data_IF_137335088748
#
_entry.id   IF_137335088748
#
_cell.length_a   1.000
_cell.length_b   1.000
_cell.length_c   1.000
_cell.angle_alpha   90.00
_cell.angle_beta   90.00
_cell.angle_gamma   90.00
#
_symmetry.space_group_name_H-M   'P 1'
#
loop_
_entity.id
_entity.type
_entity.pdbx_description
1 polymer ?
#
# COMPACT_ATOMS: atom_id res chain seq x y z
N UNK A 1 45.21 14.82 8.19
CA UNK A 1 44.27 15.11 9.15
C UNK A 1 42.93 14.80 9.06
N UNK A 2 42.43 14.83 7.59
CA UNK A 2 40.86 15.53 7.65
C UNK A 2 40.19 13.73 7.27
N UNK A 3 40.48 12.74 6.97
CA UNK A 3 40.08 11.41 6.78
C UNK A 3 39.18 10.78 8.04
N UNK A 4 40.23 10.51 9.14
CA UNK A 4 39.70 9.86 9.95
C UNK A 4 38.53 10.24 10.75
N UNK A 5 38.76 11.82 10.92
CA UNK A 5 38.01 12.58 11.50
C UNK A 5 36.03 12.61 10.83
N UNK A 6 36.04 13.16 9.48
CA UNK A 6 35.09 12.37 8.86
C UNK A 6 34.51 11.17 8.75
N UNK A 7 34.62 10.23 9.24
CA UNK A 7 34.11 8.75 9.39
C UNK A 7 33.48 8.62 10.98
N UNK A 8 34.49 9.57 11.90
CA UNK A 8 33.93 9.61 12.96
C UNK A 8 32.24 10.95 13.01
N UNK A 9 32.50 11.53 12.04
CA UNK A 9 31.43 12.42 11.98
C UNK A 9 30.31 11.89 11.61
N UNK A 10 30.66 10.80 10.43
CA UNK A 10 29.39 9.72 10.09
C UNK A 10 28.32 8.96 10.94
N UNK A 11 29.76 8.31 12.11
CA UNK A 11 29.16 7.29 12.74
C UNK A 11 28.51 8.14 14.15
N UNK A 12 28.78 9.33 14.07
CA UNK A 12 27.97 9.83 15.53
C UNK A 12 26.71 10.73 14.70
N UNK A 13 26.72 10.52 13.53
CA UNK A 13 24.88 10.78 13.15
C UNK A 13 24.33 9.81 13.03
N UNK A 14 24.72 8.22 12.49
CA UNK A 14 23.98 7.52 12.58
C UNK A 14 23.79 6.83 14.29
N UNK A 15 24.64 6.83 15.17
CA UNK A 15 24.15 6.91 16.46
C UNK A 15 22.94 7.82 17.08
N UNK A 16 23.10 8.79 16.50
CA UNK A 16 21.83 9.91 17.15
C UNK A 16 20.83 9.40 16.38
N UNK A 17 20.63 8.63 15.09
CA UNK A 17 19.82 8.52 14.61
C UNK A 17 18.87 7.23 14.94
N UNK A 18 19.58 6.44 15.73
CA UNK A 18 19.33 4.58 15.91
C UNK A 18 19.77 3.96 14.79
N UNK A 19 20.21 4.17 13.90
CA UNK A 19 20.81 3.53 13.07
C UNK A 19 22.07 2.52 12.99
N UNK A 20 22.70 3.22 14.10
CA UNK A 20 24.24 2.26 14.60
C UNK A 20 23.92 1.26 15.20
N UNK A 21 25.12 -0.05 14.59
CA UNK A 21 25.13 -1.45 15.30
C UNK A 21 25.75 -1.33 16.43
N UNK A 22 25.63 -2.65 17.25
CA UNK A 22 26.39 -2.33 18.57
C UNK A 22 27.71 -2.02 18.16
N UNK A 23 28.86 -2.91 17.36
CA UNK A 23 30.25 -2.69 17.27
C UNK A 23 30.15 -1.32 17.09
N UNK A 24 29.57 -0.69 16.34
CA UNK A 24 29.71 1.23 15.74
C UNK A 24 29.87 1.70 16.98
N UNK A 25 28.75 1.91 17.65
CA UNK A 25 28.37 2.37 19.40
C UNK A 25 29.91 2.07 20.07
N UNK A 26 30.19 0.81 20.23
CA UNK A 26 31.43 0.56 20.50
C UNK A 26 32.48 1.42 20.03
N UNK A 27 32.91 1.26 18.87
CA UNK A 27 34.02 2.22 18.33
C UNK A 27 34.01 3.40 18.64
N UNK A 28 32.65 4.19 18.51
CA UNK A 28 32.52 5.85 18.74
C UNK A 28 32.35 6.17 19.86
N UNK A 29 32.24 5.60 20.85
CA UNK A 29 32.62 5.53 22.27
C UNK A 29 34.46 5.31 22.93
N UNK A 30 34.93 4.20 22.40
CA UNK A 30 36.78 4.11 22.36
C UNK A 30 36.79 5.50 21.87
N UNK A 31 36.55 6.39 20.44
CA UNK A 31 37.16 7.36 19.72
C UNK A 31 36.75 8.36 21.05
N UNK A 32 35.66 8.67 21.58
CA UNK A 32 34.88 9.83 21.98
C UNK A 32 35.60 9.70 23.69
N UNK A 33 36.03 8.29 24.10
CA UNK A 33 36.66 8.64 25.14
C UNK A 33 38.13 9.37 24.74
N UNK A 34 39.03 8.74 23.86
CA UNK A 34 40.70 9.25 24.03
C UNK A 34 40.24 10.71 23.10
N UNK A 35 39.04 11.26 22.72
CA UNK A 35 39.62 12.53 21.87
C UNK A 35 38.82 13.43 22.56
N UNK A 36 39.31 14.51 22.96
CA UNK A 36 38.68 15.36 23.28
C UNK A 36 37.50 16.44 22.38
N UNK A 37 38.12 16.25 21.42
CA UNK A 37 37.67 17.71 20.10
C UNK A 37 36.39 16.45 19.70
N UNK A 38 36.19 15.38 19.40
CA UNK A 38 35.25 14.62 18.92
C UNK A 38 34.31 14.24 19.82
N UNK A 39 34.57 14.54 21.72
CA UNK A 39 33.99 14.27 22.38
C UNK A 39 32.51 15.83 22.44
N UNK A 40 33.38 16.37 22.58
CA UNK A 40 32.91 18.32 22.58
C UNK A 40 32.29 18.00 20.89
N UNK A 41 32.50 18.16 20.79
CA UNK A 41 31.42 18.03 19.03
C UNK A 41 29.94 17.37 19.36
N UNK A 42 30.33 16.01 19.55
CA UNK A 42 28.82 14.97 19.83
C UNK A 42 27.92 15.13 21.01
N UNK A 43 28.38 16.26 21.84
CA UNK A 43 27.66 16.43 23.23
C UNK A 43 26.92 17.89 22.56
N UNK A 44 27.84 18.93 21.83
CA UNK A 44 26.74 19.89 20.97
C UNK A 44 25.33 19.61 20.28
N UNK A 45 25.74 18.63 19.12
CA UNK A 45 24.92 17.57 18.40
C UNK A 45 24.08 17.51 19.34
N UNK A 46 24.41 16.18 20.30
CA UNK A 46 23.04 15.90 21.24
C UNK A 46 21.97 17.04 21.93
N UNK A 47 22.68 17.86 22.68
CA UNK A 47 21.79 18.59 23.16
C UNK A 47 21.33 19.56 22.15
N UNK A 48 21.22 19.87 20.95
CA UNK A 48 20.30 20.40 19.69
C UNK A 48 19.44 19.26 19.49
N UNK A 49 19.20 18.26 19.49
CA UNK A 49 18.85 16.86 18.91
C UNK A 49 17.48 17.10 20.13
N UNK A 50 18.08 17.19 21.65
CA UNK A 50 17.23 16.64 22.56
C UNK A 50 16.34 18.39 22.56
N UNK A 51 16.96 19.16 22.73
CA UNK A 51 16.14 20.57 22.71
C UNK A 51 14.84 20.57 21.31
N UNK A 52 15.30 20.28 20.21
CA UNK A 52 14.29 19.84 19.28
C UNK A 52 13.25 18.60 19.78
N UNK A 53 13.60 17.67 20.10
CA UNK A 53 12.56 16.85 20.82
C UNK A 53 11.81 16.85 21.39
N UNK A 54 11.92 18.14 23.00
CA UNK A 54 11.09 18.37 23.01
C UNK A 54 9.94 19.80 23.19
N UNK A 55 10.62 20.13 21.77
CA UNK A 55 9.71 21.33 21.24
C UNK A 55 9.04 20.48 20.24
N UNK A 56 8.94 19.24 19.83
CA UNK A 56 8.36 18.59 19.14
C UNK A 56 7.18 17.81 19.72
N UNK A 57 6.24 18.39 20.28
CA UNK A 57 5.18 18.31 20.85
C UNK A 57 3.63 19.11 19.93
N UNK A 58 3.52 18.30 18.26
CA UNK A 58 2.94 18.82 17.38
C UNK A 58 1.31 18.12 17.96
N UNK A 59 0.50 18.87 18.31
CA UNK A 59 -0.76 18.02 19.03
C UNK A 59 -1.62 18.87 17.75
N UNK A 60 -2.26 17.78 16.99
CA UNK A 60 -2.79 18.65 15.67
C UNK A 60 -4.12 19.24 16.40
N UNK A 61 -4.18 20.92 15.55
CA UNK A 61 -5.43 21.80 16.20
C UNK A 61 -6.65 20.62 16.19
N UNK A 62 -7.91 20.90 17.56
CA UNK A 62 -8.98 20.70 17.83
C UNK A 62 -9.79 20.38 16.08
N UNK A 63 -9.70 21.05 15.18
CA UNK A 63 -10.35 20.97 13.37
C UNK A 63 -9.54 20.70 12.44
N UNK A 64 -8.22 20.17 12.84
CA UNK A 64 -7.50 19.87 11.68
C UNK A 64 -8.12 18.05 11.14
N UNK A 65 -8.55 17.33 11.02
CA UNK A 65 -9.37 16.31 10.41
C UNK A 65 -10.64 16.68 9.89
N UNK A 66 -11.13 17.80 10.34
CA UNK A 66 -12.36 18.68 9.69
C UNK A 66 -11.50 19.45 8.44
N UNK A 67 -10.80 20.18 8.95
CA UNK A 67 -10.34 20.93 7.93
C UNK A 67 -9.35 20.02 6.34
N UNK A 68 -8.97 18.83 7.13
CA UNK A 68 -8.61 18.13 5.77
C UNK A 68 -9.66 17.29 5.00
N UNK A 69 -10.67 16.46 6.04
CA UNK A 69 -11.80 16.26 4.70
C UNK A 69 -12.50 16.45 4.18
N UNK A 70 -12.54 18.06 4.70
CA UNK A 70 -13.41 19.31 3.74
C UNK A 70 -12.43 19.74 2.35
N UNK A 71 -11.44 19.70 2.30
CA UNK A 71 -10.62 20.22 1.15
C UNK A 71 -10.18 18.59 0.61
N UNK A 72 -10.71 17.48 0.89
CA UNK A 72 -10.66 16.04 0.13
C UNK A 72 -11.57 16.23 -1.21
N UNK A 73 -10.97 16.22 -2.51
CA UNK A 73 -12.51 16.03 -3.55
C UNK A 73 -13.15 14.57 -3.08
N UNK A 74 -14.79 15.58 -3.15
CA UNK A 74 -15.87 14.85 -2.36
C UNK A 74 -15.74 13.10 -2.92
N UNK A 75 -15.54 12.21 -2.31
CA UNK A 75 -15.78 10.87 -2.54
C UNK A 75 -16.79 10.22 -3.24
N UNK A 76 -17.25 10.57 -4.63
CA UNK A 76 -17.74 9.77 -5.58
C UNK A 76 -18.18 8.71 -5.10
N UNK A 77 -17.86 7.42 -4.66
CA UNK A 77 -18.18 6.71 -4.03
C UNK A 77 -19.57 6.19 -3.73
N UNK A 78 -19.17 7.47 -2.39
CA UNK A 78 -20.25 6.87 -1.09
C UNK A 78 -21.79 7.82 -1.90
N UNK A 79 -21.54 8.36 -3.02
CA UNK A 79 -23.09 9.05 -3.90
C UNK A 79 -23.34 8.20 -4.78
N UNK A 80 -22.67 6.96 -5.38
CA UNK A 80 -23.07 5.95 -6.28
C UNK A 80 -24.28 4.74 -4.54
N UNK A 81 -23.40 4.74 -3.67
CA UNK A 81 -23.74 3.74 -2.88
C UNK A 81 -24.97 4.22 -2.03
N UNK A 82 -25.36 5.45 -1.77
CA UNK A 82 -26.15 6.39 -1.21
C UNK A 82 -27.73 5.84 -2.11
N UNK A 83 -27.44 6.46 -3.25
CA UNK A 83 -28.17 6.82 -4.08
C UNK A 83 -29.18 5.35 -4.41
N UNK A 84 -28.05 4.16 -4.61
CA UNK A 84 -28.96 2.02 -5.10
C UNK A 84 -29.20 2.35 -3.50
N UNK A 85 -28.97 2.18 -2.57
CA UNK A 85 -29.32 2.48 -1.10
C UNK A 85 -30.48 3.16 -0.62
N UNK A 86 -31.12 3.89 -1.66
CA UNK A 86 -31.84 4.98 -1.64
C UNK A 86 -33.68 4.46 -2.51
N UNK A 87 -32.86 3.81 -3.79
CA UNK A 87 -33.81 3.16 -4.75
C UNK A 87 -33.68 1.87 -5.35
N UNK A 88 -33.55 0.89 -3.75
CA UNK A 88 -33.43 -0.86 -4.44
C UNK A 88 -34.21 -1.32 -4.97
N UNK A 89 -35.38 -0.46 -5.30
CA UNK A 89 -36.33 -1.44 -6.64
C UNK A 89 -35.59 -1.16 -7.72
N UNK A 90 -35.40 -0.41 -8.56
CA UNK A 90 -34.78 0.12 -9.72
C UNK A 90 -33.24 -0.49 -9.84
N UNK A 91 -32.41 -0.51 -8.55
CA UNK A 91 -31.05 -1.64 -8.91
C UNK A 91 -30.89 -3.05 -8.67
N UNK A 92 -32.44 -3.79 -7.94
CA UNK A 92 -32.61 -5.27 -8.72
C UNK A 92 -33.38 -5.23 -9.89
N UNK A 93 -34.10 -4.90 -10.42
CA UNK A 93 -34.49 -4.53 -11.68
C UNK A 93 -33.70 -4.22 -12.61
N UNK A 94 -32.38 -3.95 -12.45
CA UNK A 94 -31.50 -3.70 -13.72
C UNK A 94 -30.65 -4.72 -13.43
N UNK A 95 -29.86 -5.42 -12.28
CA UNK A 95 -29.43 -6.74 -11.56
C UNK A 95 -30.22 -7.75 -12.40
N UNK A 96 -31.53 -7.96 -12.50
CA UNK A 96 -32.49 -9.17 -12.51
C UNK A 96 -32.41 -9.26 -14.40
N UNK A 97 -32.38 -8.14 -14.51
CA UNK A 97 -33.18 -8.48 -15.95
C UNK A 97 -31.94 -8.32 -17.09
N UNK A 98 -30.98 -8.18 -16.66
CA UNK A 98 -29.55 -8.18 -17.79
C UNK A 98 -29.20 -10.26 -17.96
N UNK A 99 -29.11 -10.28 -16.88
CA UNK A 99 -28.80 -12.12 -16.61
C UNK A 99 -30.54 -12.56 -17.32
N UNK A 100 -31.83 -12.37 -16.98
CA UNK A 100 -33.07 -12.59 -17.40
C UNK A 100 -32.71 -13.02 -19.21
N UNK A 101 -32.75 -11.28 -19.75
CA UNK A 101 -32.09 -11.18 -21.17
C UNK A 101 -31.36 -12.04 -21.42
N UNK A 102 -30.01 -12.14 -21.13
CA UNK A 102 -28.96 -12.72 -21.49
C UNK A 102 -29.63 -14.43 -22.11
N UNK A 103 -30.35 -14.67 -21.09
CA UNK A 103 -30.82 -16.71 -20.66
C UNK A 103 -31.97 -16.44 -21.69
N UNK A 104 -32.70 -15.55 -21.93
CA UNK A 104 -33.84 -15.72 -22.93
C UNK A 104 -33.27 -15.33 -24.05
N UNK A 105 -32.16 -14.93 -24.11
CA UNK A 105 -32.03 -14.92 -25.69
C UNK A 105 -30.46 -16.41 -26.15
N UNK A 106 -30.14 -16.74 -25.06
CA UNK A 106 -29.30 -18.10 -25.21
C UNK A 106 -30.40 -18.70 -25.34
N UNK A 107 -31.49 -19.23 -24.42
CA UNK A 107 -32.31 -20.35 -24.61
C UNK A 107 -32.98 -20.31 -26.17
N UNK A 108 -33.59 -18.88 -26.88
CA UNK A 108 -34.12 -18.71 -27.92
C UNK A 108 -32.29 -19.78 -29.29
N UNK A 109 -31.27 -19.56 -28.80
CA UNK A 109 -30.31 -20.09 -29.50
C UNK A 109 -29.87 -21.68 -28.90
N UNK A 110 -30.63 -22.41 -28.22
CA UNK A 110 -30.71 -23.42 -27.68
C UNK A 110 -31.54 -24.68 -28.19
N UNK A 111 -32.81 -23.93 -28.62
CA UNK A 111 -34.15 -24.14 -28.92
C UNK A 111 -33.61 -24.65 -30.40
N UNK A 112 -32.78 -23.82 -31.11
CA UNK A 112 -32.64 -23.60 -32.43
C UNK A 112 -30.84 -24.71 -32.30
N UNK A 113 -30.49 -24.97 -31.81
CA UNK A 113 -29.17 -25.90 -31.45
C UNK A 113 -29.61 -27.54 -31.18
N UNK A 114 -30.80 -27.47 -30.40
CA UNK A 114 -31.39 -28.67 -29.58
C UNK A 114 -32.11 -29.47 -30.54
N UNK A 115 -32.76 -29.06 -31.99
CA UNK A 115 -33.27 -29.66 -33.00
C UNK A 115 -32.48 -30.27 -34.12
N UNK A 116 -30.75 -29.95 -34.05
CA UNK A 116 -30.16 -30.71 -35.23
C UNK A 116 -29.33 -31.80 -34.40
N UNK A 117 -29.46 -31.95 -33.26
CA UNK A 117 -28.80 -32.89 -33.33
C UNK A 117 -29.59 -34.33 -32.86
N UNK A 118 -30.79 -34.61 -33.47
CA UNK A 118 -31.64 -35.63 -33.40
C UNK A 118 -31.06 -36.45 -34.63
N UNK A 119 -29.74 -36.34 -35.25
CA UNK A 119 -29.32 -38.02 -35.93
C UNK A 119 -27.35 -37.23 -35.97
N UNK A 120 -27.07 -38.34 -35.17
CA UNK A 120 -25.78 -38.58 -35.54
C UNK A 120 -24.54 -37.87 -35.80
N UNK A 121 -23.74 -37.28 -35.33
CA UNK A 121 -21.85 -37.65 -35.11
C UNK A 121 -21.10 -37.61 -34.16
N UNK A 122 -21.17 -39.01 -33.89
CA UNK A 122 -20.05 -39.23 -32.60
C UNK A 122 -18.49 -38.31 -32.82
N UNK A 123 -18.52 -37.63 -31.97
CA UNK A 123 -17.12 -37.16 -32.55
C UNK A 123 -15.91 -38.29 -31.70
N UNK A 124 -15.43 -39.13 -32.23
CA UNK A 124 -14.34 -39.93 -32.11
C UNK A 124 -13.68 -38.98 -31.85
N UNK A 125 -12.74 -39.21 -30.55
CA UNK A 125 -11.44 -38.69 -30.16
C UNK A 125 -10.77 -39.33 -30.39
N UNK A 126 -9.73 -38.68 -31.85
CA UNK A 126 -8.90 -39.40 -32.64
C UNK A 126 -7.61 -38.88 -31.74
N UNK A 127 -7.47 -39.42 -30.53
CA UNK A 127 -6.10 -39.50 -30.16
C UNK A 127 -4.54 -39.56 -31.32
N UNK A 128 -3.84 -38.76 -31.14
CA UNK A 128 -2.69 -39.80 -31.76
C UNK A 128 -2.02 -39.76 -31.19
N UNK A 129 -1.96 -41.20 -31.44
CA UNK A 129 -1.02 -42.26 -30.70
C UNK A 129 0.16 -42.42 -32.16
N UNK A 130 1.56 -41.90 -31.34
CA UNK A 130 2.86 -41.85 -32.10
C UNK A 130 3.63 -41.03 -31.53
N UNK A 131 4.20 -42.01 -30.50
CA UNK A 131 6.29 -41.64 -30.08
C UNK A 131 6.53 -42.85 -30.27
N UNK A 132 7.16 -43.53 -30.96
CA UNK A 132 8.63 -44.07 -30.95
C UNK A 132 9.24 -43.68 -32.33
#
# INVERSE_FOLDING_TARGET
MSDAHKKFVSLMNKVLDEEATKEEQRLLDAHIADCSSCRVHFHELRQSADLLNRLVHPQAPLNFTKNVLDKLPADNRHAVRNWVSRHPLYAAMAICALPMSLMMIAARRQTVYRDKNGNGQFILLKMPENRS
#
